data_IF_690309218572
#
_entry.id   IF_690309218572
#
_cell.length_a   1.000
_cell.length_b   1.000
_cell.length_c   1.000
_cell.angle_alpha   90.00
_cell.angle_beta   90.00
_cell.angle_gamma   90.00
#
_symmetry.space_group_name_H-M   'P 1'
#
loop_
_entity.id
_entity.type
_entity.pdbx_description
1 polymer ?
#
# COMPACT_ATOMS: atom_id res chain seq x y z
N UNK A 1 -31.36 -8.55 -4.06
CA UNK A 1 -31.26 -9.53 -4.73
C UNK A 1 -29.81 -9.10 -5.38
N UNK A 2 -28.61 -9.89 -5.39
CA UNK A 2 -27.92 -9.63 -6.13
C UNK A 2 -27.89 -10.55 -7.29
N UNK A 3 -27.97 -10.07 -8.42
CA UNK A 3 -28.31 -10.99 -10.02
C UNK A 3 -26.43 -11.30 -10.54
N UNK A 4 -26.85 -12.74 -10.33
CA UNK A 4 -25.56 -13.63 -10.72
C UNK A 4 -24.93 -12.68 -11.70
N UNK A 5 -23.55 -12.83 -12.12
CA UNK A 5 -23.21 -12.89 -13.40
C UNK A 5 -23.36 -13.28 -14.55
N UNK A 6 -23.66 -12.73 -15.49
CA UNK A 6 -24.25 -12.80 -17.06
C UNK A 6 -22.91 -13.63 -17.56
N UNK A 7 -22.89 -14.74 -18.25
CA UNK A 7 -21.91 -15.72 -18.90
C UNK A 7 -21.22 -14.75 -19.65
N UNK A 8 -21.47 -13.62 -20.34
CA UNK A 8 -20.67 -12.67 -21.03
C UNK A 8 -19.84 -11.95 -20.22
N UNK A 9 -20.40 -11.28 -19.19
CA UNK A 9 -19.66 -10.85 -18.26
C UNK A 9 -18.51 -11.59 -16.75
N UNK A 10 -18.67 -12.58 -17.27
CA UNK A 10 -17.95 -13.95 -16.52
C UNK A 10 -16.74 -13.59 -17.47
N UNK A 11 -16.50 -13.84 -19.15
CA UNK A 11 -15.66 -14.31 -20.14
C UNK A 11 -14.79 -12.85 -19.96
N UNK A 12 -15.79 -11.27 -19.67
CA UNK A 12 -14.81 -10.57 -19.78
C UNK A 12 -14.16 -10.31 -18.43
N UNK A 13 -14.70 -10.60 -17.35
CA UNK A 13 -13.70 -10.60 -16.30
C UNK A 13 -12.72 -11.05 -15.96
N UNK A 14 -12.38 -12.29 -16.89
CA UNK A 14 -11.17 -13.01 -17.18
C UNK A 14 -10.45 -12.33 -18.27
N UNK A 15 -10.53 -11.88 -19.26
CA UNK A 15 -10.26 -10.90 -19.90
C UNK A 15 -9.42 -9.94 -19.63
N UNK A 16 -10.82 -8.95 -18.70
CA UNK A 16 -9.81 -7.85 -17.83
C UNK A 16 -8.31 -8.76 -16.86
N UNK A 17 -8.75 -9.40 -16.18
CA UNK A 17 -7.61 -10.12 -15.17
C UNK A 17 -6.54 -10.76 -16.16
N UNK A 18 -6.83 -11.06 -17.42
CA UNK A 18 -5.62 -11.78 -18.08
C UNK A 18 -4.75 -10.70 -18.59
N UNK A 19 -5.52 -9.26 -18.76
CA UNK A 19 -4.67 -8.11 -19.21
C UNK A 19 -4.21 -7.02 -18.37
N UNK A 20 -4.71 -7.53 -16.90
CA UNK A 20 -4.24 -6.81 -15.75
C UNK A 20 -2.91 -7.72 -15.18
N UNK A 21 -2.70 -8.95 -15.37
CA UNK A 21 -1.79 -9.81 -15.19
C UNK A 21 -0.23 -9.74 -16.15
N UNK A 22 -0.59 -9.55 -17.51
CA UNK A 22 0.23 -8.87 -18.52
C UNK A 22 0.87 -7.48 -18.38
N UNK A 23 -0.23 -6.23 -18.53
CA UNK A 23 0.45 -5.10 -17.72
C UNK A 23 1.51 -5.04 -16.45
N UNK A 24 0.98 -6.42 -15.71
CA UNK A 24 1.94 -5.84 -14.40
C UNK A 24 2.96 -6.61 -14.84
N UNK A 25 3.12 -7.86 -15.51
CA UNK A 25 4.93 -8.36 -16.02
C UNK A 25 5.34 -7.59 -17.16
N UNK A 26 4.55 -6.47 -17.64
CA UNK A 26 5.52 -5.45 -18.55
C UNK A 26 5.84 -4.38 -17.50
N UNK A 27 5.65 -4.24 -16.59
CA UNK A 27 5.73 -3.38 -15.27
C UNK A 27 4.86 -1.66 -15.69
N UNK A 28 4.11 -2.09 -16.28
CA UNK A 28 2.76 -1.26 -16.53
C UNK A 28 2.14 -0.80 -15.49
N UNK A 29 2.28 -0.45 -14.05
CA UNK A 29 1.30 0.04 -13.16
C UNK A 29 0.04 0.55 -13.77
N UNK A 30 -0.06 1.60 -14.37
CA UNK A 30 -0.91 2.34 -14.39
C UNK A 30 -2.03 1.43 -15.42
N UNK A 31 -1.96 0.81 -16.46
CA UNK A 31 -3.02 0.07 -17.23
C UNK A 31 -3.60 -1.03 -16.42
N UNK A 32 -1.83 -2.18 -15.79
CA UNK A 32 -2.92 -3.01 -14.60
C UNK A 32 -3.85 -2.50 -13.69
N UNK A 33 -3.35 -1.31 -12.82
CA UNK A 33 -4.39 -0.53 -12.41
C UNK A 33 -5.95 -0.72 -12.44
N UNK A 34 -5.69 0.24 -14.25
CA UNK A 34 -6.88 0.29 -15.01
C UNK A 34 -7.72 -0.95 -15.00
N UNK A 35 -7.24 -1.87 -15.22
CA UNK A 35 -7.88 -3.00 -15.96
C UNK A 35 -8.04 -4.09 -14.34
N UNK A 36 -7.48 -4.32 -13.46
CA UNK A 36 -8.08 -4.79 -12.05
C UNK A 36 -8.89 -4.16 -11.57
N UNK A 37 -8.98 -2.97 -11.15
CA UNK A 37 -10.36 -1.92 -10.82
C UNK A 37 -11.55 -2.26 -11.58
N UNK A 38 -11.24 -2.68 -13.02
CA UNK A 38 -12.53 -2.42 -13.95
C UNK A 38 -13.36 -3.99 -13.65
N UNK A 39 -12.42 -5.42 -13.21
CA UNK A 39 -12.83 -6.21 -12.39
C UNK A 39 -13.64 -6.24 -11.18
N UNK A 40 -13.37 -5.35 -10.99
CA UNK A 40 -14.95 -4.95 -9.66
C UNK A 40 -16.09 -4.66 -10.13
N UNK A 41 -16.00 -3.93 -11.10
CA UNK A 41 -17.56 -3.46 -11.47
C UNK A 41 -17.96 -5.10 -12.02
N UNK A 42 -17.70 -6.37 -12.71
CA UNK A 42 -17.85 -7.71 -12.57
C UNK A 42 -18.31 -8.44 -11.00
N UNK A 43 -18.83 -9.57 -11.49
CA UNK A 43 -19.00 -10.20 -10.01
C UNK A 43 -18.26 -10.19 -8.86
N UNK A 44 -18.18 -11.48 -7.60
CA UNK A 44 -17.83 -11.22 -6.47
C UNK A 44 -16.45 -12.49 -6.55
N UNK A 45 -16.45 -13.21 -7.65
CA UNK A 45 -15.72 -14.83 -8.00
C UNK A 45 -14.16 -13.96 -8.14
N UNK A 46 -14.30 -12.80 -8.84
CA UNK A 46 -12.73 -12.31 -9.11
C UNK A 46 -11.95 -11.58 -8.39
N UNK A 47 -12.81 -11.02 -7.26
CA UNK A 47 -12.31 -9.79 -6.46
C UNK A 47 -10.85 -10.59 -5.50
N UNK A 48 -11.01 -11.37 -5.04
CA UNK A 48 -9.83 -11.97 -4.21
C UNK A 48 -8.97 -11.78 -5.30
N UNK A 49 -8.99 -12.07 -6.52
CA UNK A 49 -7.49 -12.37 -7.67
C UNK A 49 -7.62 -10.52 -7.89
N UNK A 50 -7.86 -10.02 -8.18
CA UNK A 50 -8.07 -8.61 -8.67
C UNK A 50 -7.08 -7.87 -7.84
N UNK A 51 -7.72 -7.39 -6.32
CA UNK A 51 -7.37 -7.38 -4.91
C UNK A 51 -5.79 -7.57 -5.11
N UNK A 52 -5.43 -8.99 -5.08
CA UNK A 52 -4.03 -9.37 -5.02
C UNK A 52 -3.30 -8.38 -6.42
N UNK A 53 -3.35 -8.59 -7.45
CA UNK A 53 -2.90 -7.90 -8.65
C UNK A 53 -2.92 -6.18 -8.46
N UNK A 54 -4.03 -5.91 -7.57
CA UNK A 54 -4.11 -4.08 -7.01
C UNK A 54 -3.20 -3.59 -6.44
N UNK A 55 -3.09 -4.54 -4.78
CA UNK A 55 -1.77 -4.58 -3.80
C UNK A 55 -0.55 -4.35 -4.44
N UNK A 56 -0.04 -5.61 -5.48
CA UNK A 56 1.55 -5.43 -5.66
C UNK A 56 1.56 -4.11 -6.89
N UNK A 57 0.72 -4.09 -7.61
CA UNK A 57 0.55 -2.94 -8.56
C UNK A 57 0.82 -1.22 -7.69
N UNK A 58 -0.36 -0.78 -6.82
CA UNK A 58 -0.11 -0.20 -5.41
C UNK A 58 0.95 0.38 -4.90
N UNK A 59 1.59 -1.32 -4.49
CA UNK A 59 2.72 -1.00 -3.56
C UNK A 59 4.12 -0.67 -4.50
N UNK A 60 3.89 -1.22 -5.69
CA UNK A 60 5.28 -0.88 -7.00
C UNK A 60 5.01 0.94 -6.80
N UNK A 61 4.06 1.13 -7.59
CA UNK A 61 3.42 2.61 -7.60
C UNK A 61 4.02 3.52 -6.77
N UNK A 62 3.56 3.43 -5.62
CA UNK A 62 4.33 3.78 -4.17
C UNK A 62 5.72 4.05 -4.11
N UNK A 63 6.86 3.04 -4.72
CA UNK A 63 8.01 3.05 -4.40
C UNK A 63 8.78 3.54 -5.77
N UNK A 64 7.90 3.52 -6.67
CA UNK A 64 7.91 4.54 -8.04
C UNK A 64 8.54 6.06 -7.65
N UNK A 65 7.56 6.76 -7.08
CA UNK A 65 6.96 7.80 -6.16
C UNK A 65 7.72 8.99 -4.95
N UNK A 66 9.31 8.76 -5.67
CA UNK A 66 9.82 8.89 -4.35
C UNK A 66 9.74 10.36 -3.87
N UNK A 67 10.19 10.41 -2.79
CA UNK A 67 9.91 11.81 -2.48
C UNK A 67 11.36 12.90 -2.52
N UNK A 68 10.99 13.78 -2.46
CA UNK A 68 11.93 15.01 -2.60
C UNK A 68 13.79 14.38 -1.90
N UNK A 69 13.78 13.84 -1.64
CA UNK A 69 15.10 13.58 -0.82
C UNK A 69 15.81 11.92 -1.03
N UNK A 70 14.97 11.24 -2.38
CA UNK A 70 15.28 10.05 -2.47
C UNK A 70 14.62 8.86 -1.60
N UNK A 71 13.95 9.32 -0.36
CA UNK A 71 13.45 8.74 0.50
C UNK A 71 11.86 7.92 0.00
N UNK A 72 11.83 6.73 0.18
CA UNK A 72 10.30 6.10 -0.23
C UNK A 72 9.18 6.54 0.50
N UNK A 73 8.16 7.01 -0.24
CA UNK A 73 6.94 7.13 1.03
C UNK A 73 6.19 6.05 1.68
N UNK A 74 7.07 5.54 2.50
CA UNK A 74 6.64 4.51 3.30
C UNK A 74 5.14 4.08 3.54
N UNK A 75 4.47 5.87 4.03
CA UNK A 75 3.21 5.80 4.52
C UNK A 75 2.60 5.48 2.89
N UNK A 76 2.50 6.14 1.85
CA UNK A 76 2.16 5.43 0.44
C UNK A 76 2.48 3.73 0.23
N UNK A 77 3.15 3.04 0.81
CA UNK A 77 3.69 2.04 0.42
C UNK A 77 2.51 1.04 1.30
N UNK A 78 2.57 1.71 2.29
CA UNK A 78 1.13 0.90 3.70
C UNK A 78 0.09 1.15 2.72
N UNK A 79 -0.07 2.43 2.16
CA UNK A 79 -1.37 3.05 1.74
C UNK A 79 -2.17 3.58 2.79
N UNK A 80 -1.55 4.23 3.76
CA UNK A 80 -2.41 5.05 4.50
C UNK A 80 -1.97 6.04 4.54
N UNK A 81 -2.98 6.62 5.40
CA UNK A 81 -3.21 8.56 5.17
C UNK A 81 -1.83 9.22 6.03
N UNK A 82 -1.31 10.21 5.56
CA UNK A 82 -0.33 10.96 6.45
C UNK A 82 -0.87 11.12 7.59
N UNK A 83 -2.31 11.30 7.71
CA UNK A 83 -2.58 11.61 9.38
C UNK A 83 -2.87 10.87 10.06
N UNK A 84 -2.70 9.32 9.40
CA UNK A 84 -2.54 8.16 10.62
C UNK A 84 -1.20 7.57 11.09
N UNK A 85 -0.42 8.18 10.06
CA UNK A 85 0.82 7.44 10.54
C UNK A 85 1.20 7.43 11.61
N UNK A 86 0.42 8.36 12.59
CA UNK A 86 0.99 8.69 13.95
C UNK A 86 0.50 7.18 14.78
N UNK A 87 -0.59 6.69 13.74
CA UNK A 87 -1.59 5.50 14.78
C UNK A 87 -0.54 4.08 14.56
N UNK A 88 0.05 3.49 15.37
CA UNK A 88 0.74 2.24 15.25
C UNK A 88 -0.22 0.89 15.41
N UNK A 89 -1.12 1.25 15.68
CA UNK A 89 -2.51 -0.07 15.44
C UNK A 89 -2.60 0.20 14.24
N UNK A 90 -2.96 1.16 13.55
CA UNK A 90 -3.52 1.14 12.06
C UNK A 90 -2.15 0.67 11.11
N UNK A 91 -1.08 1.21 11.36
CA UNK A 91 -0.26 0.78 10.49
C UNK A 91 0.15 -0.91 10.65
N UNK A 92 0.01 -1.19 11.96
CA UNK A 92 -0.12 -2.76 12.08
C UNK A 92 -0.88 -3.60 11.20
N UNK A 93 -2.22 -3.05 11.46
CA UNK A 93 -3.27 -3.11 10.44
C UNK A 93 -3.36 -3.03 9.38
N UNK A 94 -3.19 -2.99 8.90
CA UNK A 94 -2.74 -2.42 7.07
C UNK A 94 -1.53 -3.28 6.96
N UNK A 95 -0.41 -3.26 7.37
CA UNK A 95 1.12 -4.50 7.08
C UNK A 95 0.55 -5.49 7.13
N UNK A 96 -0.60 -5.96 8.27
CA UNK A 96 -0.82 -7.26 8.41
C UNK A 96 -1.84 -8.43 6.81
N UNK A 97 -2.85 -6.69 6.43
CA UNK A 97 -3.54 -7.13 4.99
C UNK A 97 -2.86 -6.73 4.13
N UNK A 98 -1.94 -6.25 3.64
CA UNK A 98 -0.96 -6.51 2.86
C UNK A 98 -0.25 -7.42 2.85
N UNK A 99 0.54 -7.79 3.89
CA UNK A 99 1.18 -8.57 3.66
C UNK A 99 0.32 -10.16 3.64
N UNK A 100 -0.88 -10.45 4.03
CA UNK A 100 -1.28 -11.28 3.37
C UNK A 100 -1.77 -11.51 1.76
N UNK A 101 -2.24 -10.22 1.43
CA UNK A 101 -2.31 -10.03 -0.23
C UNK A 101 -1.48 -10.01 -0.99
N UNK A 102 0.14 -10.15 -0.66
CA UNK A 102 1.25 -9.96 -1.12
C UNK A 102 1.98 -11.10 -0.99
N UNK A 103 1.77 -12.23 -0.04
CA UNK A 103 2.04 -13.22 0.40
C UNK A 103 1.89 -14.29 -0.69
N UNK A 104 3.63 -14.63 -1.14
CA UNK A 104 3.84 -15.11 -2.68
C UNK A 104 3.49 -16.61 -2.56
N UNK A 105 2.95 -17.74 -1.12
CA UNK A 105 2.30 -18.48 -0.96
C UNK A 105 0.29 -18.29 -1.68
N UNK A 106 0.11 -17.18 -1.61
CA UNK A 106 -1.42 -17.08 -1.86
C UNK A 106 -1.29 -16.61 -2.77
N UNK A 107 -0.37 -15.15 -3.63
CA UNK A 107 -0.25 -14.68 -4.49
C UNK A 107 0.90 -15.09 -5.21
N UNK A 108 0.46 -15.99 -6.53
CA UNK A 108 1.45 -16.26 -7.32
C UNK A 108 1.98 -15.24 -8.71
N UNK A 109 1.46 -13.85 -8.55
CA UNK A 109 1.85 -12.77 -9.69
C UNK A 109 2.89 -12.16 -9.53
N UNK A 110 3.40 -11.79 -11.00
CA UNK A 110 4.86 -10.89 -10.87
C UNK A 110 5.05 -9.98 -10.02
N UNK A 111 6.43 -9.80 -9.15
CA UNK A 111 6.53 -9.00 -8.13
C UNK A 111 6.14 -9.02 -6.94
N UNK A 112 5.23 -10.16 -6.81
CA UNK A 112 4.40 -10.02 -5.54
C UNK A 112 5.86 -10.32 -4.42
N UNK A 113 6.82 -10.91 -4.24
CA UNK A 113 7.58 -10.86 -3.59
C UNK A 113 8.46 -9.32 -2.96
N UNK A 114 8.88 -8.91 -4.39
CA UNK A 114 9.30 -7.67 -3.96
C UNK A 114 8.78 -6.25 -3.88
N UNK A 115 7.04 -6.76 -4.00
CA UNK A 115 6.14 -5.81 -3.03
C UNK A 115 6.01 -6.03 -1.64
N UNK A 116 6.04 -6.85 -1.24
CA UNK A 116 5.86 -7.52 -0.10
C UNK A 116 7.23 -6.90 0.57
N UNK A 117 8.68 -7.46 -0.07
CA UNK A 117 10.10 -6.56 0.91
C UNK A 117 9.65 -4.91 0.70
N UNK A 118 9.15 -4.54 0.19
CA UNK A 118 8.72 -2.69 -0.04
C UNK A 118 7.62 -2.62 1.56
N UNK A 119 6.75 -3.38 1.26
CA UNK A 119 5.86 -3.41 2.92
C UNK A 119 6.90 -3.92 3.83
N UNK A 120 7.34 -4.91 3.70
CA UNK A 120 7.96 -5.24 5.66
C UNK A 120 9.10 -3.90 5.21
N UNK A 121 9.83 -3.15 4.58
CA UNK A 121 10.83 -2.05 4.75
C UNK A 121 10.31 -1.05 5.69
N UNK A 122 8.69 -0.91 5.01
CA UNK A 122 7.75 0.73 5.39
C UNK A 122 7.31 -0.18 6.74
N UNK A 123 7.39 -0.92 7.20
CA UNK A 123 7.20 -1.50 8.62
C UNK A 123 8.07 -1.30 9.39
N UNK A 124 9.07 -1.93 9.22
CA UNK A 124 9.70 -1.93 10.00
C UNK A 124 10.26 -0.27 10.40
N UNK A 125 10.15 0.61 9.60
CA UNK A 125 10.85 1.95 9.76
C UNK A 125 9.66 2.47 10.15
N UNK A 126 8.39 1.99 10.25
CA UNK A 126 7.41 3.26 11.03
C UNK A 126 6.79 2.36 12.43
N UNK A 127 7.03 1.30 12.40
CA UNK A 127 6.66 0.57 13.86
C UNK A 127 7.83 0.64 14.87
N UNK A 128 8.80 1.28 14.72
CA UNK A 128 9.68 1.54 15.78
C UNK A 128 10.07 3.19 15.66
N UNK A 129 9.29 3.70 17.05
CA UNK A 129 9.58 5.54 17.70
C UNK A 129 10.65 5.95 16.89
N UNK A 130 11.55 5.35 17.46
CA UNK A 130 12.89 6.12 16.64
C UNK A 130 13.02 6.11 15.39
N UNK A 131 13.09 4.79 14.70
CA UNK A 131 13.00 4.85 13.36
C UNK A 131 12.49 5.92 12.51
N UNK A 132 11.42 5.99 13.02
CA UNK A 132 9.93 6.49 12.63
C UNK A 132 10.36 8.30 13.03
N UNK A 133 10.80 8.74 14.06
CA UNK A 133 11.16 10.52 14.08
C UNK A 133 12.48 10.60 13.25
N UNK A 134 13.03 9.49 12.97
CA UNK A 134 14.43 10.00 12.02
C UNK A 134 13.64 9.95 10.56
N UNK A 135 12.88 9.17 9.98
CA UNK A 135 12.44 9.06 9.02
C UNK A 135 11.60 10.35 8.46
N UNK A 136 10.87 10.83 9.29
CA UNK A 136 10.26 12.19 9.78
C UNK A 136 11.01 13.30 9.74
N UNK A 137 12.00 13.46 10.02
CA UNK A 137 13.17 14.80 9.84
C UNK A 137 13.71 14.46 8.79
N UNK A 138 13.86 13.40 8.28
CA UNK A 138 14.32 12.99 7.32
C UNK A 138 13.94 13.68 5.77
N UNK A 139 12.16 13.18 5.56
CA UNK A 139 11.02 13.57 4.56
C UNK A 139 10.68 14.93 5.02
N UNK A 140 11.75 15.70 6.16
CA UNK A 140 11.08 17.28 6.36
C UNK A 140 9.35 17.01 6.72
N UNK A 141 9.26 16.67 7.17
CA UNK A 141 7.83 16.68 8.11
C UNK A 141 7.88 17.52 9.40
N UNK A 142 7.29 18.39 9.22
CA UNK A 142 7.50 19.85 10.33
C UNK A 142 6.95 19.05 11.58
N UNK A 143 8.33 18.44 12.52
CA UNK A 143 7.79 18.31 13.92
C UNK A 143 7.02 19.33 14.43
N UNK A 144 5.56 18.51 15.22
CA UNK A 144 4.78 19.55 15.69
C UNK A 144 5.98 19.74 17.41
N UNK A 145 6.48 20.75 16.80
CA UNK A 145 7.24 21.31 18.28
C UNK A 145 6.53 21.16 19.46
N UNK A 146 6.58 20.76 19.79
CA UNK A 146 5.58 20.69 21.58
C UNK A 146 6.20 22.10 22.20
N UNK A 147 5.80 23.12 22.33
CA UNK A 147 6.01 23.86 23.34
C UNK A 147 6.45 23.27 24.72
N UNK A 148 7.63 23.38 24.96
CA UNK A 148 8.18 22.99 26.24
C UNK A 148 7.68 24.44 27.53
N UNK A 149 6.42 24.56 28.20
CA UNK A 149 6.16 25.36 28.75
C UNK A 149 6.61 24.61 30.45
N UNK A 150 8.45 25.71 30.28
CA UNK A 150 9.37 25.67 31.09
C UNK A 150 8.29 26.57 32.29
N UNK A 151 7.55 26.09 32.71
CA UNK A 151 7.34 26.79 34.41
C UNK A 151 8.59 26.44 35.15
N UNK A 152 9.78 27.70 34.80
CA UNK A 152 10.70 27.34 35.75
C UNK A 152 9.97 27.54 37.34
N UNK A 153 10.68 26.49 37.94
CA UNK A 153 11.07 26.77 39.18
C UNK A 153 11.67 27.76 39.78
N UNK A 154 10.93 29.06 40.53
CA UNK A 154 11.81 29.72 41.39
C UNK A 154 10.93 29.78 42.47
N UNK A 155 11.78 29.32 43.32
CA UNK A 155 11.90 29.64 44.71
C UNK A 155 12.30 31.24 45.19
N UNK A 156 11.38 31.48 46.35
CA UNK A 156 11.83 32.17 46.66
C UNK A 156 10.37 32.73 47.52
#
# INVERSE_FOLDING_TARGET
>A
MERAPTRRSRTESEYLLGLSTHFLTLRNLPMCQQYALRVREFGTDKHSVSEQILAVAHVLLAAENRLCNRHLAYFSILQIRRADFGNRHLVQSQYEKLAALLNPNVNKFAFSQDALGLVWEAWSVLSDPEEKVQYENEIGFPEKRNEHKEKKGTRE
#
